data_IF_713459607856
#
_entry.id   IF_713459607856
#
_cell.length_a   1.000
_cell.length_b   1.000
_cell.length_c   1.000
_cell.angle_alpha   90.00
_cell.angle_beta   90.00
_cell.angle_gamma   90.00
#
_symmetry.space_group_name_H-M   'P 1'
#
loop_
_entity.id
_entity.type
_entity.pdbx_description
1 polymer ?
#
# COMPACT_ATOMS: atom_id res chain seq x y z
N UNK A 1 -9.65 5.42 -21.18
CA UNK A 1 -9.48 5.15 -19.36
C UNK A 1 -10.56 3.97 -19.50
N UNK A 2 -10.00 2.84 -18.84
CA UNK A 2 -11.27 1.78 -18.54
C UNK A 2 -11.76 2.69 -16.74
N UNK A 3 -12.58 2.56 -17.24
CA UNK A 3 -13.80 3.16 -15.77
C UNK A 3 -14.25 1.80 -14.83
N UNK A 4 -13.04 1.77 -14.22
CA UNK A 4 -12.64 0.61 -12.91
C UNK A 4 -13.82 1.43 -11.70
N UNK A 5 -14.59 1.04 -11.11
CA UNK A 5 -15.48 1.59 -9.78
C UNK A 5 -14.15 2.34 -8.74
N UNK A 6 -14.65 3.80 -8.46
CA UNK A 6 -13.61 4.83 -7.47
C UNK A 6 -13.71 4.00 -6.50
N UNK A 7 -14.63 2.81 -6.41
CA UNK A 7 -14.33 2.15 -4.68
C UNK A 7 -13.58 1.21 -4.74
N UNK A 8 -13.01 0.70 -5.70
CA UNK A 8 -11.62 -0.26 -5.54
C UNK A 8 -10.40 0.30 -4.99
N UNK A 9 -10.17 1.61 -5.37
CA UNK A 9 -9.32 2.60 -4.73
C UNK A 9 -9.04 2.99 -3.37
N UNK A 10 -10.56 2.55 -2.68
CA UNK A 10 -10.54 2.90 -0.88
C UNK A 10 -10.14 2.08 -0.50
N UNK A 11 -9.54 0.96 -0.71
CA UNK A 11 -9.26 0.26 0.27
C UNK A 11 -8.88 -1.03 -0.78
N UNK A 12 -7.66 -0.35 -0.93
CA UNK A 12 -6.34 -1.57 -1.71
C UNK A 12 -5.25 -2.00 -0.53
N UNK A 13 -5.40 -3.85 -0.62
CA UNK A 13 -4.51 -4.27 0.57
C UNK A 13 -3.37 -4.23 -0.12
N UNK A 14 -2.06 -3.83 0.71
CA UNK A 14 -1.13 -3.85 0.70
C UNK A 14 -0.40 -4.65 2.10
N UNK A 15 1.28 -4.44 1.93
CA UNK A 15 2.26 -4.47 3.28
C UNK A 15 3.46 -3.59 2.94
N UNK A 16 4.05 -3.32 3.95
CA UNK A 16 5.41 -2.45 3.75
C UNK A 16 6.36 -3.49 3.14
N UNK A 17 6.89 -3.40 2.81
CA UNK A 17 8.47 -4.24 1.65
C UNK A 17 9.61 -3.62 2.42
N UNK A 18 10.17 -2.48 2.25
CA UNK A 18 11.18 -2.10 2.53
C UNK A 18 11.18 -0.17 3.23
N UNK A 19 12.27 -0.03 3.58
CA UNK A 19 12.52 1.49 3.90
C UNK A 19 13.95 1.73 3.25
N UNK A 20 13.77 1.42 2.28
CA UNK A 20 15.46 1.65 1.01
C UNK A 20 15.73 2.94 1.40
N UNK A 21 15.06 3.94 1.17
CA UNK A 21 15.27 5.35 0.89
C UNK A 21 15.13 6.81 1.87
N UNK A 22 16.22 7.50 1.94
CA UNK A 22 15.47 8.37 3.11
C UNK A 22 14.26 8.98 2.95
N UNK A 23 13.73 9.07 3.88
CA UNK A 23 12.58 9.89 3.71
C UNK A 23 11.38 9.00 3.19
N UNK A 24 11.09 7.39 2.50
CA UNK A 24 10.37 6.77 1.42
C UNK A 24 10.39 5.66 2.59
N UNK A 25 8.96 4.77 2.37
CA UNK A 25 8.70 3.45 2.88
C UNK A 25 8.29 3.14 1.11
N UNK A 26 8.86 2.07 0.80
CA UNK A 26 8.53 0.98 -0.31
C UNK A 26 7.52 0.33 0.04
N UNK A 27 6.01 0.32 -0.27
CA UNK A 27 4.77 -0.63 -0.24
C UNK A 27 4.54 -1.58 -0.95
N UNK A 28 4.24 -2.65 -0.80
CA UNK A 28 3.75 -3.69 -1.72
C UNK A 28 1.97 -3.42 -2.20
N UNK A 29 1.42 -2.91 -2.99
CA UNK A 29 -0.01 -3.03 -3.27
C UNK A 29 -0.48 -4.28 -3.86
N UNK A 30 -1.66 -4.96 -3.42
CA UNK A 30 -1.93 -6.45 -3.96
C UNK A 30 -0.87 -7.43 -3.56
N UNK A 31 -0.37 -7.74 -2.86
CA UNK A 31 0.59 -8.84 -2.76
C UNK A 31 -0.47 -10.16 -2.72
N UNK A 32 0.41 -11.07 -3.91
CA UNK A 32 -0.14 -12.43 -4.47
C UNK A 32 -1.30 -12.11 -5.76
N UNK A 33 -1.28 -11.09 -6.10
CA UNK A 33 -2.34 -10.83 -7.23
C UNK A 33 -2.00 -10.33 -8.32
N UNK A 34 -0.81 -11.24 -9.10
CA UNK A 34 -0.37 -11.68 -10.91
C UNK A 34 -0.06 -10.01 -11.35
N UNK A 35 0.98 -9.55 -11.43
CA UNK A 35 2.03 -10.09 -10.89
C UNK A 35 2.75 -11.14 -11.37
N UNK A 36 4.12 -11.94 -10.98
CA UNK A 36 4.64 -12.97 -10.52
C UNK A 36 4.52 -13.35 -9.24
N UNK A 37 3.51 -12.77 -8.43
CA UNK A 37 3.25 -13.10 -7.38
C UNK A 37 3.98 -12.70 -6.54
N UNK A 38 4.62 -11.35 -6.47
CA UNK A 38 5.36 -10.40 -5.07
C UNK A 38 4.47 -8.95 -5.71
N UNK A 39 3.97 -8.87 -5.64
CA UNK A 39 2.85 -7.21 -5.37
C UNK A 39 3.23 -6.55 -6.25
N UNK A 40 2.80 -5.25 -6.62
CA UNK A 40 3.02 -3.37 -7.37
C UNK A 40 3.83 -2.92 -6.34
N UNK A 41 5.02 -2.80 -6.28
CA UNK A 41 5.86 -1.98 -5.38
C UNK A 41 5.21 -0.16 -5.67
N UNK A 42 5.12 0.35 -4.63
CA UNK A 42 4.90 1.88 -4.64
C UNK A 42 5.89 2.65 -3.89
N UNK A 43 6.61 3.51 -3.90
CA UNK A 43 7.36 4.24 -3.10
C UNK A 43 6.55 5.52 -2.66
N UNK A 44 6.35 5.84 -1.31
CA UNK A 44 5.66 6.87 -0.39
C UNK A 44 6.37 7.67 0.41
N UNK A 45 5.95 8.95 0.78
CA UNK A 45 6.63 9.77 2.09
C UNK A 45 6.47 8.92 3.08
N UNK A 46 7.66 8.68 3.97
CA UNK A 46 7.44 7.72 5.11
C UNK A 46 6.24 8.48 6.55
N UNK A 47 5.87 10.15 6.17
CA UNK A 47 4.84 10.83 7.07
C UNK A 47 3.17 9.86 6.86
N UNK A 48 3.17 9.29 5.60
CA UNK A 48 1.72 8.57 5.11
C UNK A 48 1.90 7.83 5.83
N UNK A 49 2.62 6.62 6.00
CA UNK A 49 2.44 6.17 7.00
C UNK A 49 2.82 5.82 8.58
N UNK A 50 1.96 5.64 9.29
CA UNK A 50 2.16 5.86 10.84
C UNK A 50 3.45 5.28 11.30
N UNK A 51 3.85 5.69 12.08
CA UNK A 51 5.27 5.04 12.48
C UNK A 51 5.06 3.94 13.01
N UNK A 52 3.84 2.98 14.02
CA UNK A 52 3.87 2.12 14.50
C UNK A 52 3.64 0.84 13.19
N UNK A 53 3.23 1.42 12.11
CA UNK A 53 3.05 0.61 10.65
C UNK A 53 3.91 0.34 10.09
N UNK A 54 5.35 1.16 10.11
CA UNK A 54 6.50 1.23 9.41
C UNK A 54 7.27 -0.01 9.20
N UNK A 55 7.17 -1.23 10.39
CA UNK A 55 7.68 -2.23 10.11
C UNK A 55 7.67 -2.92 8.93
N UNK A 56 8.56 -3.95 8.24
CA UNK A 56 8.63 -4.91 6.95
C UNK A 56 7.70 -5.63 7.53
N UNK A 57 6.81 -6.20 6.48
CA UNK A 57 5.92 -7.08 6.69
C UNK A 57 4.80 -6.96 7.44
N UNK A 58 4.61 -5.46 7.52
CA UNK A 58 3.54 -5.21 8.33
C UNK A 58 1.69 -5.13 7.35
N UNK A 59 0.94 -5.54 7.62
CA UNK A 59 0.06 -5.34 6.86
C UNK A 59 -1.08 -4.11 6.74
N UNK A 60 -1.34 -3.56 6.06
CA UNK A 60 -1.90 -2.43 5.29
C UNK A 60 -3.07 -2.82 4.69
N UNK A 61 -4.10 -1.46 4.75
CA UNK A 61 -5.03 -1.42 3.89
C UNK A 61 -4.12 0.64 3.13
N UNK A 62 -4.46 0.99 1.84
CA UNK A 62 -4.01 1.78 1.29
C UNK A 62 -5.39 2.55 0.67
N UNK A 63 -5.64 4.02 0.78
CA UNK A 63 -6.61 4.61 -0.17
C UNK A 63 -5.51 5.10 -0.84
N UNK A 64 -6.19 5.23 -2.72
CA UNK A 64 -5.39 5.70 -3.72
C UNK A 64 -6.52 6.87 -3.99
N UNK A 65 -5.86 8.00 -4.73
CA UNK A 65 -6.64 8.98 -5.25
C UNK A 65 -6.82 9.05 -6.96
N UNK A 66 -7.44 9.82 -7.93
CA UNK A 66 -7.59 9.03 -9.44
C UNK A 66 -6.58 9.48 -10.04
N UNK A 67 -4.88 9.70 -9.39
CA UNK A 67 -4.06 9.52 -10.00
C UNK A 67 -2.78 8.62 -9.55
N UNK A 68 -3.72 7.48 -8.67
CA UNK A 68 -3.14 6.32 -8.02
C UNK A 68 -1.94 6.83 -7.06
N UNK A 69 -2.53 8.33 -6.74
CA UNK A 69 -1.63 8.25 -5.40
C UNK A 69 -1.68 7.41 -4.11
N UNK A 70 -1.09 7.27 -3.31
CA UNK A 70 -1.41 6.87 -2.23
C UNK A 70 -1.33 7.80 -1.01
N UNK A 71 -3.00 8.08 -0.59
CA UNK A 71 -3.41 9.29 0.13
C UNK A 71 -3.78 8.78 1.31
N UNK A 72 -3.95 7.72 1.75
CA UNK A 72 -4.24 7.21 3.07
C UNK A 72 -3.31 5.62 3.19
N UNK A 73 -2.88 5.30 4.60
CA UNK A 73 -2.55 3.98 4.85
C UNK A 73 -3.31 3.95 6.57
N UNK A 74 -3.44 3.17 6.97
CA UNK A 74 -3.94 1.96 8.12
C UNK A 74 -3.65 0.50 8.20
N UNK A 75 -4.00 0.17 9.44
CA UNK A 75 -3.49 -1.37 9.84
C UNK A 75 -4.89 -2.22 8.59
N UNK A 76 -4.05 -3.39 8.06
CA UNK A 76 -4.75 -4.19 8.16
C UNK A 76 -4.74 -5.60 8.97
N UNK A 77 -6.47 -5.84 9.91
CA UNK A 77 -6.34 -6.96 10.52
C UNK A 77 -6.35 -8.18 9.88
N UNK A 78 -5.84 -9.76 10.41
CA UNK A 78 -6.19 -10.51 9.74
C UNK A 78 -7.30 -10.63 10.45
N UNK A 79 -8.36 -11.52 9.25
CA UNK A 79 -9.88 -12.66 9.74
C UNK A 79 -9.25 -13.55 10.28
N UNK A 80 -9.43 -14.08 11.53
CA UNK A 80 -9.26 -15.52 11.54
C UNK A 80 -9.73 -16.45 11.27
#
# INVERSE_FOLDING_TARGET
MRNYPATWYERVPAEVFACLLPGEIQLLLCPGVGLANGGARYHVPFEIVPPELRMPNTLLWVKLDDNMNVVKVWKRELEE
#
